data_IF_558746374916
#
_entry.id   IF_558746374916
#
_cell.length_a   1.000
_cell.length_b   1.000
_cell.length_c   1.000
_cell.angle_alpha   90.00
_cell.angle_beta   90.00
_cell.angle_gamma   90.00
#
_symmetry.space_group_name_H-M   'P 1'
#
loop_
_entity.id
_entity.type
_entity.pdbx_description
1 polymer ?
#
# COMPACT_ATOMS: atom_id res chain seq x y z
N UNK A 1 -12.27 -1.06 -19.36
CA UNK A 1 -12.07 -1.46 -17.96
C UNK A 1 -10.55 -2.26 -17.16
N UNK A 2 -10.27 -1.65 -16.17
CA UNK A 2 -8.63 -2.69 -16.01
C UNK A 2 -9.02 -3.78 -15.53
N UNK A 3 -7.66 -4.48 -15.08
CA UNK A 3 -8.40 -6.02 -14.47
C UNK A 3 -8.82 -6.19 -13.02
N UNK A 4 -8.07 -4.77 -12.55
CA UNK A 4 -8.96 -4.83 -10.97
C UNK A 4 -10.09 -4.40 -10.46
N UNK A 5 -11.36 -3.82 -11.88
CA UNK A 5 -12.57 -3.68 -11.70
C UNK A 5 -13.63 -4.34 -11.21
N UNK A 6 -14.06 -4.23 -9.99
CA UNK A 6 -15.13 -4.67 -9.25
C UNK A 6 -16.80 -5.08 -9.91
N UNK A 7 -17.02 -3.07 -9.47
CA UNK A 7 -18.10 -2.61 -10.31
C UNK A 7 -18.04 -1.32 -9.53
N UNK A 8 -19.22 -0.17 -10.26
CA UNK A 8 -19.49 0.98 -9.45
C UNK A 8 -20.61 0.67 -8.49
N UNK A 9 -20.27 2.10 -7.63
CA UNK A 9 -21.04 2.16 -6.07
C UNK A 9 -21.61 3.81 -6.14
N UNK A 10 -22.36 3.74 -5.40
CA UNK A 10 -23.30 5.37 -5.29
C UNK A 10 -23.17 5.78 -4.13
N UNK A 11 -22.48 7.34 -4.19
CA UNK A 11 -22.52 8.12 -2.89
C UNK A 11 -23.87 9.16 -2.76
N UNK A 12 -24.47 9.23 -2.30
CA UNK A 12 -25.16 10.70 -2.45
C UNK A 12 -24.53 11.91 -1.39
N UNK A 13 -24.48 12.44 -1.53
CA UNK A 13 -23.60 13.64 -0.90
C UNK A 13 -24.05 14.98 -1.26
N UNK A 14 -24.34 16.28 -0.31
CA UNK A 14 -24.58 18.07 -0.80
C UNK A 14 -25.19 17.92 -1.69
N UNK A 15 -26.41 17.04 -2.24
CA UNK A 15 -27.20 17.10 -2.87
C UNK A 15 -26.25 16.83 -4.31
N UNK A 16 -25.76 15.62 -4.79
CA UNK A 16 -25.25 15.41 -5.96
C UNK A 16 -25.06 13.88 -5.34
N UNK A 17 -25.12 13.31 -6.59
CA UNK A 17 -24.39 11.62 -6.75
C UNK A 17 -23.62 11.58 -7.58
N UNK A 18 -22.18 10.89 -6.61
CA UNK A 18 -21.42 9.80 -7.20
C UNK A 18 -21.30 8.68 -7.62
N UNK A 19 -20.74 8.26 -8.92
CA UNK A 19 -20.28 7.24 -9.17
C UNK A 19 -19.06 6.57 -8.94
N UNK A 20 -18.56 6.03 -7.73
CA UNK A 20 -17.56 5.19 -7.79
C UNK A 20 -17.29 4.51 -8.71
N UNK A 21 -16.00 3.58 -8.95
CA UNK A 21 -15.64 2.82 -9.39
C UNK A 21 -14.95 1.97 -8.12
N UNK A 22 -14.76 0.95 -8.22
CA UNK A 22 -14.12 -0.30 -7.06
C UNK A 22 -13.57 -1.02 -7.43
N UNK A 23 -12.06 -1.33 -6.82
CA UNK A 23 -11.42 -2.71 -7.01
C UNK A 23 -11.85 -3.79 -6.25
N UNK A 24 -11.67 -4.96 -6.71
CA UNK A 24 -11.98 -6.20 -5.55
C UNK A 24 -11.18 -6.13 -4.34
N UNK A 25 -10.20 -5.86 -4.67
CA UNK A 25 -9.03 -5.93 -3.20
C UNK A 25 -8.80 -4.27 -2.43
N UNK A 26 -9.68 -3.70 -3.11
CA UNK A 26 -9.99 -2.24 -2.04
C UNK A 26 -10.95 -2.79 -1.03
N UNK A 27 -10.60 -1.41 0.46
CA UNK A 27 -11.55 -1.74 1.27
C UNK A 27 -12.51 -0.99 0.81
N UNK A 28 -14.32 -2.06 1.46
CA UNK A 28 -15.03 -1.55 0.63
C UNK A 28 -15.62 -1.90 -0.48
N UNK A 29 -15.20 -2.76 -1.17
CA UNK A 29 -15.59 -2.65 -2.53
C UNK A 29 -17.34 -3.29 -3.20
N UNK A 30 -18.30 -3.21 -1.83
CA UNK A 30 -19.08 -3.39 -2.27
C UNK A 30 -19.76 -2.65 -2.24
N UNK A 31 -19.94 -1.57 -1.20
CA UNK A 31 -20.34 -0.92 -0.85
C UNK A 31 -19.82 0.83 -0.40
N UNK A 32 -19.77 1.75 -0.27
CA UNK A 32 -19.33 3.01 0.30
C UNK A 32 -19.73 2.69 1.71
N UNK A 33 -18.55 2.52 2.57
CA UNK A 33 -18.72 1.99 3.89
C UNK A 33 -19.49 2.83 4.86
N UNK A 34 -20.23 2.38 6.05
CA UNK A 34 -21.03 2.91 6.74
C UNK A 34 -20.43 4.36 7.74
N UNK A 35 -19.36 4.07 8.12
CA UNK A 35 -18.84 4.53 8.69
C UNK A 35 -17.90 5.95 7.96
N UNK A 36 -17.32 5.78 6.42
CA UNK A 36 -17.45 6.79 5.84
C UNK A 36 -18.49 8.03 5.87
N UNK A 37 -19.85 7.00 5.68
CA UNK A 37 -21.19 7.70 5.34
C UNK A 37 -21.48 8.52 6.63
N UNK A 38 -21.17 8.09 7.43
CA UNK A 38 -21.55 8.30 9.05
C UNK A 38 -20.39 9.82 9.49
N UNK A 39 -19.25 9.78 9.36
CA UNK A 39 -18.23 11.04 9.19
C UNK A 39 -19.00 11.98 8.04
N UNK A 40 -19.17 12.02 6.69
CA UNK A 40 -19.29 12.79 5.74
C UNK A 40 -20.33 13.81 6.29
N UNK A 41 -21.75 12.97 7.03
CA UNK A 41 -23.20 13.25 7.65
C UNK A 41 -22.55 14.53 8.68
N UNK A 42 -21.29 14.31 9.45
CA UNK A 42 -20.67 15.11 10.54
C UNK A 42 -20.31 15.84 9.88
N UNK A 43 -19.87 16.12 9.05
CA UNK A 43 -18.68 17.55 8.47
C UNK A 43 -20.09 18.05 7.63
N UNK A 44 -21.44 17.47 7.31
CA UNK A 44 -22.11 18.45 6.71
C UNK A 44 -22.75 20.18 6.92
N UNK A 45 -22.68 20.06 8.29
CA UNK A 45 -23.03 21.05 8.74
C UNK A 45 -22.33 22.83 7.90
N UNK A 46 -23.27 23.81 8.52
CA UNK A 46 -22.06 25.00 7.55
C UNK A 46 -21.24 25.42 8.48
N UNK A 47 -20.95 25.69 9.60
CA UNK A 47 -19.70 25.54 11.02
C UNK A 47 -18.51 24.80 9.68
N UNK A 48 -18.70 24.02 8.93
CA UNK A 48 -17.77 23.18 8.42
C UNK A 48 -17.13 23.68 6.53
N UNK A 49 -17.90 24.42 6.57
CA UNK A 49 -18.11 25.38 5.22
C UNK A 49 -16.95 26.18 4.50
N UNK A 50 -16.65 26.75 5.81
CA UNK A 50 -14.91 27.48 5.47
C UNK A 50 -13.72 26.73 5.42
N UNK A 51 -13.79 25.56 5.67
CA UNK A 51 -13.00 24.88 5.40
C UNK A 51 -12.62 24.24 3.92
N UNK A 52 -11.38 24.70 3.52
CA UNK A 52 -11.14 24.90 1.90
C UNK A 52 -9.85 23.44 1.55
N UNK A 53 -8.76 23.63 2.43
CA UNK A 53 -7.54 22.61 2.24
C UNK A 53 -7.50 21.59 2.96
N UNK A 54 -8.55 20.31 2.28
CA UNK A 54 -8.63 19.22 2.91
C UNK A 54 -7.71 18.05 2.58
N UNK A 55 -7.18 17.26 3.57
CA UNK A 55 -6.37 16.02 3.10
C UNK A 55 -7.37 14.55 3.73
N UNK A 56 -7.68 13.72 2.65
CA UNK A 56 -8.09 12.32 2.85
C UNK A 56 -7.04 11.69 3.20
N UNK A 57 -6.24 11.10 4.87
CA UNK A 57 -5.33 10.16 4.70
C UNK A 57 -5.81 9.00 4.91
N UNK A 58 -5.78 7.90 4.05
CA UNK A 58 -5.91 6.46 3.75
C UNK A 58 -7.01 6.77 2.82
N UNK A 59 -7.11 7.25 2.00
CA UNK A 59 -8.46 7.66 1.02
C UNK A 59 -8.89 6.42 0.45
N UNK A 60 -8.69 5.32 0.01
CA UNK A 60 -9.03 4.59 -0.66
C UNK A 60 -9.28 4.33 -1.94
N UNK A 61 -10.56 4.30 -2.35
CA UNK A 61 -10.93 4.64 -3.94
C UNK A 61 -12.00 6.42 -3.79
N UNK A 62 -11.29 7.07 -2.55
CA UNK A 62 -11.70 8.40 -2.73
C UNK A 62 -13.02 8.90 -2.22
N UNK A 63 -14.10 7.62 -1.69
CA UNK A 63 -15.25 8.27 -1.28
C UNK A 63 -15.25 9.41 -0.32
N UNK A 64 -14.83 9.33 0.65
CA UNK A 64 -14.75 10.74 2.15
C UNK A 64 -14.27 11.67 1.08
N UNK A 65 -12.85 11.91 0.65
CA UNK A 65 -12.24 13.48 -0.02
C UNK A 65 -13.18 13.83 -0.94
N UNK A 66 -13.58 13.13 -2.00
CA UNK A 66 -14.29 12.90 -2.94
C UNK A 66 -15.84 13.60 -2.81
N UNK A 67 -16.49 13.26 -1.39
CA UNK A 67 -17.38 13.53 -1.30
C UNK A 67 -17.07 14.88 -0.42
N UNK A 68 -16.54 14.94 -0.03
CA UNK A 68 -16.41 16.69 0.70
C UNK A 68 -16.75 17.60 -0.80
N UNK A 69 -15.17 17.21 -1.39
CA UNK A 69 -15.06 17.74 -2.35
C UNK A 69 -16.10 18.50 -3.50
N UNK A 70 -17.15 17.29 -3.98
CA UNK A 70 -18.96 16.97 -4.13
C UNK A 70 -19.45 18.39 -3.30
N UNK A 71 -19.20 18.25 -1.77
CA UNK A 71 -20.17 18.71 -1.10
C UNK A 71 -20.24 20.22 -0.78
N UNK A 72 -18.86 20.70 -1.45
CA UNK A 72 -18.18 21.99 -1.50
C UNK A 72 -17.45 22.49 -2.63
N UNK A 73 -17.88 23.11 -3.64
CA UNK A 73 -17.13 23.29 -4.55
C UNK A 73 -15.28 23.98 -4.72
N UNK A 74 -15.69 24.85 -3.50
CA UNK A 74 -14.17 25.87 -3.26
C UNK A 74 -13.26 25.05 -2.69
N UNK A 75 -13.29 23.56 -2.13
CA UNK A 75 -12.28 22.69 -1.55
C UNK A 75 -11.54 22.31 -2.07
N UNK A 76 -10.34 22.54 -2.12
CA UNK A 76 -9.04 22.04 -2.83
C UNK A 76 -8.44 20.45 -1.38
N UNK A 77 -8.66 19.31 -2.56
CA UNK A 77 -8.68 17.51 -2.26
C UNK A 77 -7.19 17.14 -2.53
N UNK A 78 -6.51 16.97 -1.11
CA UNK A 78 -5.87 15.98 -1.13
C UNK A 78 -5.59 14.51 -0.99
N UNK A 79 -6.30 13.50 -1.77
CA UNK A 79 -6.19 12.22 -1.16
C UNK A 79 -4.81 11.48 -1.16
N UNK A 80 -4.59 10.98 -0.12
CA UNK A 80 -3.48 10.15 -0.03
C UNK A 80 -3.41 8.59 0.60
N UNK A 81 -3.18 7.55 0.23
CA UNK A 81 -2.86 6.10 0.55
C UNK A 81 -1.24 5.63 0.24
N UNK A 82 -1.19 4.47 0.91
CA UNK A 82 0.11 3.78 0.60
C UNK A 82 -0.14 2.94 -0.30
N UNK A 83 -1.63 2.27 -0.67
CA UNK A 83 -1.70 1.23 -2.16
C UNK A 83 -2.30 2.13 -3.01
N UNK A 84 -1.08 1.92 -3.89
CA UNK A 84 -1.19 2.45 -5.38
C UNK A 84 -2.21 2.23 -6.18
N UNK A 85 -3.10 0.90 -6.09
CA UNK A 85 -4.22 0.42 -6.48
C UNK A 85 -5.74 2.06 -5.84
N UNK A 86 -5.67 1.87 -4.67
CA UNK A 86 -6.17 3.11 -3.93
C UNK A 86 -5.89 4.50 -4.74
N UNK A 87 -4.92 4.75 -4.67
CA UNK A 87 -4.54 6.09 -5.71
C UNK A 87 -5.03 6.33 -6.79
N UNK A 88 -5.12 5.34 -8.17
CA UNK A 88 -5.01 5.24 -9.07
C UNK A 88 -6.84 5.15 -9.08
N UNK A 89 -7.62 4.53 -8.57
CA UNK A 89 -8.79 4.43 -8.53
C UNK A 89 -9.78 6.01 -7.85
N UNK A 90 -8.75 6.41 -7.03
CA UNK A 90 -8.96 7.91 -6.38
C UNK A 90 -9.06 8.99 -8.03
N UNK A 91 -8.13 9.05 -8.59
CA UNK A 91 -7.82 9.81 -10.05
C UNK A 91 -8.92 9.74 -10.53
N UNK A 92 -9.29 8.02 -11.14
CA UNK A 92 -10.23 8.25 -11.78
C UNK A 92 -11.74 8.60 -11.86
N UNK A 93 -11.70 8.15 -10.23
CA UNK A 93 -13.89 9.06 -9.68
C UNK A 93 -13.54 9.97 -9.36
N UNK A 94 -12.28 11.12 -9.36
CA UNK A 94 -12.36 12.22 -9.75
C UNK A 94 -13.01 12.74 -10.92
N UNK A 95 -11.98 12.39 -11.89
CA UNK A 95 -12.13 12.14 -13.16
C UNK A 95 -13.37 12.17 -13.58
N UNK A 96 -14.34 10.86 -13.01
CA UNK A 96 -15.08 10.25 -14.00
C UNK A 96 -15.97 10.94 -13.23
N UNK A 97 -16.18 11.70 -12.09
CA UNK A 97 -17.36 12.52 -11.66
C UNK A 97 -17.36 13.86 -11.88
N UNK A 98 -16.17 14.36 -12.62
CA UNK A 98 -15.59 15.63 -13.13
C UNK A 98 -15.29 16.73 -11.56
N UNK A 99 -14.48 16.32 -10.64
CA UNK A 99 -14.23 17.02 -9.83
C UNK A 99 -12.96 17.64 -9.94
N UNK A 100 -12.98 18.55 -10.23
CA UNK A 100 -11.31 19.48 -10.45
C UNK A 100 -10.80 19.60 -9.10
N UNK A 101 -9.57 20.00 -9.38
CA UNK A 101 -8.68 20.59 -7.86
C UNK A 101 -8.57 19.39 -6.64
N UNK A 102 -8.65 17.91 -7.01
CA UNK A 102 -8.06 16.99 -6.51
C UNK A 102 -6.82 16.41 -7.08
N UNK A 103 -6.21 16.32 -6.02
CA UNK A 103 -4.94 15.13 -6.17
C UNK A 103 -4.75 14.39 -5.34
N UNK A 104 -4.54 13.16 -6.26
CA UNK A 104 -4.47 11.31 -5.52
C UNK A 104 -3.11 11.28 -5.43
N UNK A 105 -2.16 10.75 -4.48
CA UNK A 105 -1.10 10.35 -4.66
C UNK A 105 -0.43 9.59 -3.64
N UNK A 106 0.73 8.36 -3.86
CA UNK A 106 0.94 7.74 -2.80
C UNK A 106 1.63 8.16 -1.37
N UNK A 107 1.62 7.81 -0.24
CA UNK A 107 1.92 8.58 0.99
C UNK A 107 1.87 7.53 1.82
N UNK A 108 2.85 7.29 3.09
CA UNK A 108 2.99 6.22 3.67
C UNK A 108 2.69 7.35 4.91
N UNK A 109 1.04 7.55 5.68
CA UNK A 109 0.47 8.16 6.71
C UNK A 109 0.74 10.10 6.22
N UNK A 110 1.43 10.75 7.04
CA UNK A 110 1.60 11.97 6.62
C UNK A 110 2.96 12.04 5.86
N UNK A 111 3.98 11.74 5.46
CA UNK A 111 5.49 11.27 5.27
C UNK A 111 5.59 11.94 3.93
N UNK A 112 4.34 11.50 3.27
CA UNK A 112 4.94 12.21 1.59
C UNK A 112 3.69 13.07 1.02
N UNK A 113 2.74 13.90 2.62
CA UNK A 113 1.50 15.15 2.15
C UNK A 113 2.94 16.29 1.58
N UNK A 114 2.35 16.60 0.53
CA UNK A 114 2.95 17.51 -0.27
C UNK A 114 2.56 19.08 -0.09
N UNK A 115 1.51 19.26 0.83
CA UNK A 115 1.11 20.87 1.63
C UNK A 115 1.10 20.64 2.64
N UNK A 116 0.80 21.88 3.29
CA UNK A 116 0.58 22.35 4.84
C UNK A 116 -0.19 22.99 4.89
N UNK A 117 -1.20 23.21 6.55
CA UNK A 117 -2.12 24.35 5.77
C UNK A 117 -3.16 24.07 5.93
N UNK A 118 -3.70 22.42 6.13
CA UNK A 118 -4.78 21.40 6.08
C UNK A 118 -6.04 22.60 7.16
N UNK A 119 -7.07 22.78 6.62
CA UNK A 119 -8.65 23.11 7.34
C UNK A 119 -9.08 21.91 7.83
N UNK A 120 -8.96 21.37 7.42
CA UNK A 120 -9.46 20.26 7.69
C UNK A 120 -8.51 18.31 7.16
N UNK A 121 -8.38 17.56 8.21
CA UNK A 121 -7.73 16.29 7.99
C UNK A 121 -8.72 15.39 8.14
N UNK A 122 -9.33 14.15 7.34
CA UNK A 122 -10.29 13.33 7.70
C UNK A 122 -9.60 11.85 7.39
N UNK A 123 -9.73 11.20 8.01
CA UNK A 123 -9.59 9.56 7.68
C UNK A 123 -10.66 8.95 8.33
N UNK A 124 -10.51 7.59 7.48
CA UNK A 124 -11.20 6.48 8.05
C UNK A 124 -10.37 5.30 8.58
N UNK A 125 -9.93 5.05 10.09
CA UNK A 125 -8.60 4.51 10.60
C UNK A 125 -8.90 3.23 10.54
N UNK A 126 -7.99 2.71 10.39
CA UNK A 126 -7.69 0.99 9.71
C UNK A 126 -7.12 0.57 11.05
N UNK A 127 -8.23 -0.17 11.14
CA UNK A 127 -8.48 -0.79 12.94
C UNK A 127 -7.61 -1.99 13.02
N UNK A 128 -6.46 -2.52 11.85
CA UNK A 128 -5.39 -3.49 11.79
C UNK A 128 -4.45 -2.90 11.58
N UNK A 129 -3.86 -1.53 12.00
CA UNK A 129 -2.97 -0.84 11.05
C UNK A 129 -1.66 -1.25 12.38
N UNK A 130 -2.07 -1.52 13.47
CA UNK A 130 -1.00 -1.45 14.70
C UNK A 130 -1.38 -0.30 15.67
N UNK A 131 -0.94 -0.56 17.02
CA UNK A 131 -1.18 0.29 17.85
C UNK A 131 -0.34 1.72 17.71
N UNK A 132 0.88 1.73 17.23
CA UNK A 132 1.48 2.98 17.18
C UNK A 132 1.44 3.08 16.08
N UNK A 133 1.20 2.93 14.69
CA UNK A 133 0.72 3.27 13.76
C UNK A 133 -1.01 4.08 13.81
N UNK A 134 -1.86 3.53 14.32
CA UNK A 134 -2.57 4.62 14.76
C UNK A 134 -2.84 5.39 15.88
N UNK A 135 -2.14 5.62 16.77
CA UNK A 135 -1.58 6.97 17.44
C UNK A 135 -0.78 7.76 16.31
N UNK A 136 -0.13 7.15 15.60
CA UNK A 136 0.45 8.03 14.40
C UNK A 136 -0.28 9.04 13.59
N UNK A 137 -1.83 8.19 12.91
CA UNK A 137 -2.48 8.32 12.34
C UNK A 137 -3.57 9.40 12.94
N UNK A 138 -3.64 9.17 13.83
CA UNK A 138 -4.47 10.26 15.04
C UNK A 138 -3.66 11.79 15.60
N UNK A 139 -2.41 11.87 15.74
CA UNK A 139 -1.42 12.67 16.54
C UNK A 139 -0.67 13.44 15.43
N UNK A 140 -0.27 13.35 14.42
CA UNK A 140 1.05 13.10 13.12
C UNK A 140 -0.11 14.00 12.27
N UNK A 141 -1.11 14.39 12.38
CA UNK A 141 -1.51 15.52 11.86
C UNK A 141 -1.65 16.78 12.43
N UNK A 142 -0.95 16.84 13.54
CA UNK A 142 -0.40 18.27 13.98
C UNK A 142 0.26 18.83 12.51
N UNK A 143 1.32 18.23 12.17
CA UNK A 143 2.42 18.20 11.53
C UNK A 143 1.94 18.92 10.40
N UNK A 144 0.50 18.89 9.75
CA UNK A 144 0.06 19.20 8.32
C UNK A 144 -1.17 20.46 8.51
N UNK A 145 -1.09 20.35 9.67
CA UNK A 145 -3.01 21.65 10.30
C UNK A 145 -2.23 22.78 9.81
N UNK A 146 -3.24 23.44 9.51
CA UNK A 146 -3.48 24.93 9.99
C UNK A 146 -3.75 25.16 11.21
N UNK A 147 -3.29 26.09 11.93
CA UNK A 147 -3.85 27.01 13.18
C UNK A 147 -5.70 26.91 12.95
N UNK A 148 -5.94 25.89 14.14
CA UNK A 148 -7.39 25.55 14.47
C UNK A 148 -7.68 24.65 13.47
N UNK A 149 -7.22 24.61 12.37
CA UNK A 149 -7.67 23.46 11.78
C UNK A 149 -8.32 22.39 12.60
N UNK A 150 -9.00 21.35 11.82
CA UNK A 150 -10.33 19.86 12.45
C UNK A 150 -9.48 18.89 11.94
N UNK A 151 -9.03 18.24 12.58
CA UNK A 151 -9.14 16.83 12.48
C UNK A 151 -10.57 15.81 12.67
N UNK A 152 -11.01 15.41 11.90
CA UNK A 152 -12.39 14.32 11.68
C UNK A 152 -12.16 13.14 11.67
N UNK A 153 -12.33 11.71 12.27
CA UNK A 153 -11.76 10.72 12.08
C UNK A 153 -13.03 9.69 12.46
N UNK A 154 -13.31 8.29 11.54
CA UNK A 154 -13.78 7.81 12.15
C UNK A 154 -13.18 6.13 12.84
N UNK A 155 -13.43 5.31 13.33
CA UNK A 155 -13.01 4.12 14.05
C UNK A 155 -14.23 3.03 13.94
N UNK A 156 -14.14 1.38 13.59
CA UNK A 156 -15.01 0.72 14.27
C UNK A 156 -14.65 0.60 15.55
N UNK A 157 -16.39 0.29 16.24
CA UNK A 157 -16.80 -0.15 17.66
C UNK A 157 -15.86 -0.27 18.70
N UNK A 158 -14.57 -1.42 18.32
CA UNK A 158 -13.82 -2.30 19.20
C UNK A 158 -12.23 -1.18 19.44
N UNK A 159 -12.12 -0.17 18.43
CA UNK A 159 -11.17 0.93 19.05
C UNK A 159 -11.75 2.29 19.75
N UNK A 160 -13.05 2.11 19.48
CA UNK A 160 -13.81 3.52 20.31
C UNK A 160 -12.87 3.70 21.47
N UNK A 161 -12.81 3.12 22.44
CA UNK A 161 -12.77 3.77 23.95
C UNK A 161 -11.01 3.72 23.89
N UNK A 162 -9.82 2.60 23.49
CA UNK A 162 -8.49 3.45 23.00
C UNK A 162 -8.46 4.30 22.65
N UNK A 163 -8.82 5.08 21.52
CA UNK A 163 -8.85 6.27 20.74
C UNK A 163 -9.47 7.48 21.69
N UNK A 164 -10.54 7.50 22.35
CA UNK A 164 -10.79 8.23 23.55
C UNK A 164 -9.76 8.19 24.01
N UNK A 165 -9.13 7.52 25.28
CA UNK A 165 -8.53 7.34 25.89
C UNK A 165 -6.74 7.98 25.34
N UNK A 166 -6.71 7.78 23.69
CA UNK A 166 -5.38 8.64 23.51
C UNK A 166 -5.52 9.85 23.14
N UNK A 167 -6.49 10.44 22.83
CA UNK A 167 -7.20 11.66 22.60
C UNK A 167 -7.18 12.99 23.51
N UNK A 168 -7.86 11.99 24.63
CA UNK A 168 -8.35 12.64 25.95
C UNK A 168 -6.77 12.79 26.92
N UNK A 169 -6.17 12.06 26.53
CA UNK A 169 -5.00 11.59 27.33
C UNK A 169 -3.40 12.91 26.49
N UNK A 170 -3.73 12.96 25.80
CA UNK A 170 -2.90 13.95 24.74
C UNK A 170 -2.76 15.07 24.67
N UNK A 171 -2.08 15.88 26.01
CA UNK A 171 -2.33 17.54 26.55
C UNK A 171 -2.57 18.55 25.45
N UNK A 172 -2.10 18.28 24.08
CA UNK A 172 -2.48 19.16 23.06
C UNK A 172 -3.83 18.94 22.58
N UNK A 173 -4.60 18.24 22.52
CA UNK A 173 -5.93 17.44 21.91
C UNK A 173 -7.03 18.15 22.60
N UNK A 174 -7.98 18.81 21.95
CA UNK A 174 -9.17 19.27 22.18
C UNK A 174 -10.50 18.59 21.70
N UNK A 175 -11.23 17.47 22.07
CA UNK A 175 -11.75 16.70 21.62
C UNK A 175 -13.10 17.86 21.01
N UNK A 176 -13.67 17.91 20.36
CA UNK A 176 -14.75 19.15 19.68
C UNK A 176 -16.14 18.34 19.69
N UNK A 177 -15.92 16.98 19.01
CA UNK A 177 -17.20 16.45 19.14
C UNK A 177 -17.60 15.03 19.08
N UNK A 178 -17.70 14.32 19.49
CA UNK A 178 -18.31 12.73 19.56
C UNK A 178 -19.62 12.18 19.32
N UNK A 179 -19.49 11.01 18.27
CA UNK A 179 -20.83 10.32 18.23
C UNK A 179 -20.46 9.00 17.80
N UNK A 180 -20.96 8.17 18.57
CA UNK A 180 -20.93 6.99 18.86
C UNK A 180 -22.58 5.75 18.55
N UNK A 181 -22.15 4.89 17.45
CA UNK A 181 -23.30 4.39 16.92
C UNK A 181 -22.93 2.53 17.82
N UNK A 182 -23.40 1.91 17.44
CA UNK A 182 -23.18 0.52 17.83
C UNK A 182 -21.98 0.00 17.10
N UNK A 183 -21.62 0.51 15.52
CA UNK A 183 -20.57 -0.52 14.61
C UNK A 183 -19.35 0.98 15.15
N UNK A 184 -19.62 2.42 15.02
CA UNK A 184 -18.73 2.82 14.57
C UNK A 184 -18.53 4.01 15.77
N UNK A 185 -17.50 4.68 15.86
CA UNK A 185 -17.63 6.11 16.60
C UNK A 185 -16.82 7.08 15.76
N UNK A 186 -17.14 8.43 15.81
CA UNK A 186 -16.78 9.69 15.45
C UNK A 186 -16.12 10.38 16.11
N UNK A 187 -14.60 11.07 15.95
CA UNK A 187 -14.53 11.83 16.87
C UNK A 187 -13.89 13.61 16.10
N UNK A 188 -14.16 14.83 16.28
CA UNK A 188 -13.33 15.51 15.94
C UNK A 188 -12.83 16.32 17.10
N UNK A 189 -11.56 16.78 16.63
CA UNK A 189 -10.53 17.61 17.68
C UNK A 189 -10.03 18.30 16.32
N UNK A 190 -8.97 18.96 17.31
CA UNK A 190 -8.17 20.13 17.11
C UNK A 190 -6.64 19.56 18.22
N UNK A 191 -5.49 20.52 17.85
CA UNK A 191 -4.66 20.38 18.84
C UNK A 191 -4.40 21.91 18.92
N UNK A 192 -4.44 22.10 20.27
CA UNK A 192 -4.37 23.87 20.83
C UNK A 192 -2.92 23.72 21.05
N UNK A 193 -2.44 25.16 21.17
CA UNK A 193 -0.73 25.71 21.42
C UNK A 193 -0.92 26.11 20.26
N UNK A 194 0.05 27.25 20.00
CA UNK A 194 0.82 27.34 18.39
C UNK A 194 1.25 26.28 17.93
N UNK A 195 0.95 26.76 16.66
CA UNK A 195 1.55 25.53 15.49
C UNK A 195 2.98 25.30 15.80
N UNK A 196 2.88 23.68 15.36
CA UNK A 196 4.39 23.61 15.15
C UNK A 196 4.78 24.22 14.03
N UNK A 197 6.33 25.40 14.35
CA UNK A 197 6.40 25.64 13.19
C UNK A 197 7.00 25.22 11.96
N UNK A 198 6.11 25.93 10.93
CA UNK A 198 6.54 24.68 9.48
C UNK A 198 6.95 23.30 9.48
N UNK A 199 6.51 22.87 10.02
CA UNK A 199 7.35 21.28 10.42
C UNK A 199 7.43 20.46 9.14
N UNK A 200 9.14 21.00 8.47
CA UNK A 200 9.39 20.18 7.33
C UNK A 200 8.71 18.52 7.55
N UNK A 201 7.85 17.94 6.02
CA UNK A 201 7.24 16.58 6.32
C UNK A 201 8.08 15.77 6.98
N UNK A 202 7.86 14.56 7.93
CA UNK A 202 8.83 14.06 8.78
C UNK A 202 9.51 12.93 7.62
N UNK A 203 11.08 13.12 7.90
CA UNK A 203 11.59 12.39 7.40
C UNK A 203 11.35 10.94 7.08
N UNK A 204 11.33 10.42 6.14
CA UNK A 204 10.48 9.33 5.30
C UNK A 204 11.40 7.88 5.96
N UNK A 205 12.61 8.48 6.86
CA UNK A 205 13.30 7.21 8.01
C UNK A 205 12.60 7.01 9.05
N UNK A 206 12.08 7.84 9.72
CA UNK A 206 11.47 8.19 11.05
C UNK A 206 9.91 7.97 11.08
N UNK A 207 9.14 8.38 9.58
CA UNK A 207 7.71 7.67 9.37
C UNK A 207 8.02 5.87 9.43
N UNK A 208 8.94 4.98 9.14
CA UNK A 208 9.27 3.85 9.39
C UNK A 208 9.59 3.34 10.36
N UNK A 209 9.97 4.17 11.67
CA UNK A 209 9.88 3.38 12.64
C UNK A 209 8.73 3.54 13.48
N UNK A 210 7.58 4.09 12.90
CA UNK A 210 6.27 4.01 13.42
C UNK A 210 5.64 2.69 13.51
N UNK A 211 6.21 2.13 12.41
CA UNK A 211 5.69 1.13 11.42
C UNK A 211 6.57 -0.39 12.11
N UNK A 212 7.85 -0.01 12.72
CA UNK A 212 8.68 -0.96 12.97
C UNK A 212 7.88 -1.53 14.35
N UNK A 213 7.80 -3.51 13.81
CA UNK A 213 7.64 -4.26 15.01
C UNK A 213 8.59 -5.19 16.05
N UNK A 214 9.87 -5.39 15.04
CA UNK A 214 10.82 -6.46 15.46
C UNK A 214 11.40 -6.80 14.52
N UNK A 215 13.32 -6.80 15.03
CA UNK A 215 14.17 -7.61 14.79
C UNK A 215 13.92 -9.09 14.48
N UNK A 216 14.16 -9.96 13.42
CA UNK A 216 13.83 -10.84 12.94
C UNK A 216 15.65 -11.37 11.86
N UNK A 217 16.00 -12.52 11.84
CA UNK A 217 16.94 -13.24 11.69
C UNK A 217 16.49 -14.00 10.51
N UNK A 218 16.82 -14.99 9.29
CA UNK A 218 17.13 -15.78 8.74
C UNK A 218 18.30 -16.69 8.62
N UNK A 219 18.51 -17.77 8.20
CA UNK A 219 19.64 -18.16 7.31
C UNK A 219 19.25 -19.24 6.29
N UNK A 220 19.21 -19.22 5.19
CA UNK A 220 19.29 -20.25 4.36
C UNK A 220 19.36 -20.34 3.97
N UNK A 221 19.55 -21.65 2.81
CA UNK A 221 21.18 -22.04 1.66
C UNK A 221 22.42 -21.71 2.39
N UNK A 222 22.66 -21.39 3.73
CA UNK A 222 24.06 -20.64 3.82
C UNK A 222 24.03 -19.54 3.82
N UNK A 223 23.22 -18.64 3.77
CA UNK A 223 23.10 -17.31 3.51
C UNK A 223 22.11 -17.16 4.67
N UNK A 224 22.94 -16.03 5.69
CA UNK A 224 22.37 -15.04 6.98
C UNK A 224 21.81 -13.91 6.62
N UNK A 225 20.14 -13.14 6.85
CA UNK A 225 19.98 -11.70 6.70
C UNK A 225 19.16 -11.44 7.71
N UNK A 226 19.52 -10.60 8.72
CA UNK A 226 18.54 -9.66 9.09
C UNK A 226 17.49 -9.02 9.02
N UNK A 227 16.59 -8.62 9.11
CA UNK A 227 15.42 -7.58 9.03
C UNK A 227 14.79 -6.86 10.37
N UNK A 228 14.82 -5.57 10.01
CA UNK A 228 13.38 -5.04 10.92
C UNK A 228 11.99 -5.12 10.22
N UNK A 229 11.08 -5.79 11.32
CA UNK A 229 9.65 -6.23 9.97
C UNK A 229 8.50 -4.92 10.73
N UNK A 230 8.01 -4.34 9.99
CA UNK A 230 6.62 -3.78 9.81
C UNK A 230 5.31 -4.39 10.04
N UNK A 231 4.57 -3.74 10.69
CA UNK A 231 3.34 -3.83 11.16
C UNK A 231 2.53 -3.48 10.07
N UNK A 232 1.69 -3.99 9.70
CA UNK A 232 0.56 -4.17 8.35
C UNK A 232 1.46 -4.92 7.59
N UNK A 233 2.52 -5.83 7.43
CA UNK A 233 2.95 -6.54 5.99
C UNK A 233 2.97 -8.06 6.83
N UNK A 234 2.77 -8.67 5.89
CA UNK A 234 2.60 -9.95 6.36
C UNK A 234 4.20 -10.91 6.24
N UNK A 235 4.03 -12.05 7.05
CA UNK A 235 5.33 -12.71 7.29
C UNK A 235 6.37 -12.05 8.44
N UNK A 236 5.99 -11.28 9.58
CA UNK A 236 6.60 -10.56 10.56
C UNK A 236 7.33 -11.33 11.67
N UNK A 237 7.39 -12.79 11.65
CA UNK A 237 7.57 -13.18 12.50
C UNK A 237 8.57 -14.48 12.22
N UNK A 238 8.43 -14.98 10.72
CA UNK A 238 9.11 -16.01 10.33
C UNK A 238 8.58 -15.85 8.86
N UNK A 239 9.22 -16.52 7.93
CA UNK A 239 9.15 -16.80 6.54
C UNK A 239 8.27 -17.81 6.51
N UNK A 240 6.94 -17.32 5.54
CA UNK A 240 6.05 -18.22 4.91
C UNK A 240 6.31 -19.62 4.01
N UNK A 241 5.78 -20.61 3.95
CA UNK A 241 5.89 -21.61 3.24
C UNK A 241 6.16 -21.27 1.67
N UNK A 242 5.17 -20.52 1.16
CA UNK A 242 5.55 -19.78 -0.44
C UNK A 242 7.17 -19.33 -0.43
N UNK A 243 7.29 -18.22 0.58
CA UNK A 243 8.71 -17.47 0.68
C UNK A 243 9.76 -18.44 0.59
N UNK A 244 9.85 -19.44 1.61
CA UNK A 244 11.42 -20.12 1.49
C UNK A 244 10.95 -21.27 0.55
N UNK A 245 9.97 -21.56 -0.35
CA UNK A 245 10.03 -22.47 -1.61
C UNK A 245 11.00 -21.67 -2.92
N UNK A 246 10.48 -20.01 -3.15
CA UNK A 246 10.48 -19.11 -3.83
C UNK A 246 12.55 -18.81 -3.37
N UNK A 247 12.81 -18.44 -1.95
CA UNK A 247 14.29 -18.82 -1.68
C UNK A 247 15.01 -19.67 -2.26
N UNK A 248 14.49 -20.93 -1.84
CA UNK A 248 15.49 -21.86 -1.89
C UNK A 248 15.17 -22.03 -3.75
N UNK A 249 14.71 -22.18 -4.15
CA UNK A 249 14.79 -22.20 -5.70
C UNK A 249 15.80 -20.94 -6.58
N UNK A 250 15.91 -19.33 -5.65
CA UNK A 250 16.90 -18.79 -5.75
C UNK A 250 18.12 -19.08 -5.49
N UNK A 251 18.48 -19.31 -4.43
CA UNK A 251 19.85 -19.79 -4.07
C UNK A 251 20.32 -21.02 -4.95
N UNK A 252 19.39 -22.40 -5.11
CA UNK A 252 20.06 -22.76 -6.20
C UNK A 252 20.11 -22.65 -7.55
N UNK A 253 19.41 -21.43 -8.35
CA UNK A 253 19.70 -21.24 -9.70
C UNK A 253 20.55 -20.65 -9.92
N UNK A 254 21.80 -20.08 -8.72
CA UNK A 254 23.33 -19.44 -8.98
C UNK A 254 24.12 -19.60 -9.67
N UNK A 255 24.77 -19.19 -10.54
CA UNK A 255 25.95 -19.67 -11.39
C UNK A 255 26.05 -18.21 -11.76
N UNK A 256 25.68 -17.17 -12.08
CA UNK A 256 25.66 -15.73 -12.62
C UNK A 256 24.74 -14.81 -11.69
N UNK A 257 25.98 -13.66 -11.09
CA UNK A 257 24.47 -12.44 -10.56
C UNK A 257 24.02 -12.09 -11.72
N UNK A 258 22.32 -11.74 -11.47
CA UNK A 258 22.05 -11.74 -12.50
C UNK A 258 22.33 -9.64 -12.43
N UNK A 259 22.38 -9.29 -13.82
CA UNK A 259 22.62 -7.71 -14.07
C UNK A 259 21.67 -6.67 -13.48
N UNK A 260 20.31 -6.83 -13.83
CA UNK A 260 19.44 -6.78 -13.11
C UNK A 260 18.32 -7.31 -12.91
N UNK A 261 18.17 -7.57 -11.52
CA UNK A 261 16.60 -8.51 -11.04
C UNK A 261 15.26 -7.73 -10.49
N UNK A 262 14.24 -7.66 -11.02
CA UNK A 262 13.28 -7.26 -10.82
C UNK A 262 12.55 -8.39 -9.35
N UNK A 263 12.13 -7.67 -8.32
CA UNK A 263 11.44 -8.22 -7.29
C UNK A 263 9.81 -7.60 -7.32
N UNK A 264 8.66 -8.12 -7.10
CA UNK A 264 7.51 -7.73 -7.45
C UNK A 264 7.14 -8.50 -5.91
N UNK A 265 6.12 -7.15 -5.08
CA UNK A 265 5.63 -7.91 -4.22
C UNK A 265 6.91 -8.21 -2.88
N UNK A 266 7.46 -6.99 -2.93
CA UNK A 266 8.61 -7.87 -2.04
C UNK A 266 8.55 -7.83 -0.12
N UNK A 267 7.09 -7.53 0.35
CA UNK A 267 6.79 -7.56 1.37
C UNK A 267 7.93 -6.90 2.79
N UNK A 268 8.13 -8.10 3.49
CA UNK A 268 9.34 -7.70 4.99
C UNK A 268 10.63 -7.10 3.94
N UNK A 269 10.88 -7.46 2.95
CA UNK A 269 12.01 -7.68 2.21
C UNK A 269 12.71 -8.51 2.43
N UNK A 270 12.41 -9.79 2.93
CA UNK A 270 12.94 -11.34 2.49
C UNK A 270 13.67 -11.61 1.90
N UNK A 271 13.18 -11.77 0.77
CA UNK A 271 13.66 -12.91 -0.68
C UNK A 271 14.43 -11.16 -1.61
N UNK A 272 14.49 -10.00 -1.12
CA UNK A 272 15.53 -9.31 -2.03
C UNK A 272 16.64 -9.37 -1.54
N UNK A 273 16.86 -9.18 0.40
CA UNK A 273 18.28 -9.43 1.06
C UNK A 273 18.90 -10.77 0.77
N UNK A 274 17.72 -11.75 1.02
CA UNK A 274 18.42 -13.15 0.78
C UNK A 274 19.02 -13.24 -0.58
N UNK A 275 18.41 -12.80 -1.97
CA UNK A 275 19.26 -12.62 -3.06
C UNK A 275 20.10 -11.76 -3.21
N UNK A 276 20.04 -10.18 -2.55
CA UNK A 276 21.46 -9.27 -2.70
C UNK A 276 22.63 -10.44 -1.63
N UNK A 277 22.45 -10.60 -0.69
CA UNK A 277 23.46 -11.63 -0.11
C UNK A 277 23.63 -13.15 -0.71
N UNK A 278 22.92 -13.40 -1.39
CA UNK A 278 23.86 -14.79 -2.63
C UNK A 278 23.79 -14.10 -3.50
N UNK A 279 23.80 -13.30 -4.42
CA UNK A 279 23.81 -13.18 -5.89
C UNK A 279 24.86 -11.78 -6.07
N UNK A 280 24.66 -10.77 -5.00
CA UNK A 280 24.79 -9.67 -5.48
C UNK A 280 24.08 -9.07 -7.19
N UNK A 281 23.45 -8.29 -7.09
CA UNK A 281 22.62 -8.22 -8.42
C UNK A 281 23.06 -6.71 -8.85
N UNK A 282 23.63 -6.61 -10.01
CA UNK A 282 23.76 -5.04 -10.31
C UNK A 282 23.37 -4.15 -10.09
N UNK A 283 21.95 -4.27 -10.39
CA UNK A 283 20.68 -3.27 -9.95
C UNK A 283 19.53 -4.38 -9.39
N UNK A 284 18.59 -3.41 -8.21
CA UNK A 284 17.27 -4.30 -7.58
C UNK A 284 16.17 -3.27 -7.73
N UNK A 285 15.30 -3.98 -8.52
CA UNK A 285 14.45 -3.29 -8.80
C UNK A 285 12.86 -3.96 -7.93
N UNK A 286 12.30 -2.89 -6.81
CA UNK A 286 11.33 -3.52 -6.02
C UNK A 286 9.62 -2.49 -6.57
N UNK A 287 8.93 -3.37 -6.78
CA UNK A 287 7.67 -3.08 -7.45
C UNK A 287 6.29 -3.81 -6.43
N UNK A 288 6.10 -2.32 -5.91
CA UNK A 288 4.67 -3.43 -5.22
C UNK A 288 3.77 -2.16 -5.36
N UNK A 289 2.37 -2.49 -4.88
CA UNK A 289 1.48 -1.48 -5.18
C UNK A 289 1.22 -0.81 -3.05
N UNK A 290 1.98 -1.71 -2.30
CA UNK A 290 2.42 -1.27 -0.89
C UNK A 290 3.17 -0.68 -0.54
N UNK A 291 3.02 1.06 -0.78
CA UNK A 291 4.57 1.77 -0.28
C UNK A 291 5.28 1.15 1.07
N UNK A 292 4.80 0.75 2.05
CA UNK A 292 5.30 0.51 3.08
C UNK A 292 6.18 -1.19 2.93
N UNK A 293 5.67 -1.90 1.95
CA UNK A 293 6.43 -2.93 1.76
C UNK A 293 7.48 -2.70 1.05
N UNK A 294 7.62 -1.60 0.03
CA UNK A 294 8.97 -0.90 -1.04
C UNK A 294 9.88 -0.38 0.36
N UNK A 295 9.25 0.50 1.18
CA UNK A 295 10.15 0.79 2.08
C UNK A 295 10.75 0.24 3.17
N UNK A 296 10.12 -0.83 3.47
CA UNK A 296 10.78 -1.45 4.76
C UNK A 296 11.57 -2.77 4.24
N UNK A 297 11.31 -2.69 2.79
CA UNK A 297 12.07 -3.70 1.70
C UNK A 297 13.84 -2.95 1.72
N UNK A 298 13.48 -1.73 0.89
CA UNK A 298 14.69 -0.79 0.45
C UNK A 298 15.86 -0.58 2.29
N UNK A 299 14.79 -0.32 3.25
CA UNK A 299 15.67 0.22 4.54
C UNK A 299 16.35 -1.25 5.04
N UNK A 300 15.70 -2.71 5.08
CA UNK A 300 16.37 -3.98 5.38
C UNK A 300 17.65 -4.50 4.09
N UNK A 301 17.24 -3.75 2.72
CA UNK A 301 18.16 -3.75 1.95
C UNK A 301 19.53 -3.31 2.22
N UNK A 302 19.53 -2.53 2.43
CA UNK A 302 20.72 -1.24 3.05
C UNK A 302 21.30 -1.71 4.07
N UNK A 303 20.11 -1.83 4.94
CA UNK A 303 21.13 -3.01 6.88
C UNK A 303 21.42 -3.94 6.53
N UNK A 304 21.87 -4.87 5.30
CA UNK A 304 21.98 -5.97 4.64
C UNK A 304 23.31 -5.66 3.91
N UNK A 305 23.61 -4.01 3.51
CA UNK A 305 25.02 -3.79 3.34
C UNK A 305 24.54 -3.93 1.65
N UNK A 306 23.47 -3.60 0.92
CA UNK A 306 23.51 -3.40 -0.32
C UNK A 306 23.50 -1.65 -0.80
N UNK A 307 24.13 -1.17 -1.94
CA UNK A 307 24.34 -0.08 -1.69
C UNK A 307 23.33 1.00 -2.19
N UNK A 308 22.59 1.98 -2.35
CA UNK A 308 21.43 2.56 -1.99
C UNK A 308 21.50 3.07 -3.50
N UNK A 309 22.66 3.36 -4.20
CA UNK A 309 22.75 3.25 -5.76
C UNK A 309 21.49 2.07 -6.62
N UNK A 310 21.81 1.05 -5.66
CA UNK A 310 21.12 -0.27 -6.84
C UNK A 310 20.24 -0.72 -6.20
N UNK A 311 19.54 0.05 -5.61
CA UNK A 311 18.10 0.04 -5.04
C UNK A 311 17.06 0.72 -5.34
N UNK A 312 16.14 0.77 -6.39
CA UNK A 312 14.84 1.11 -7.17
C UNK A 312 13.78 0.73 -6.98
N UNK A 313 12.91 1.86 -5.89
CA UNK A 313 11.35 1.11 -5.76
C UNK A 313 10.56 2.21 -6.56
N UNK A 314 9.40 0.96 -7.04
CA UNK A 314 8.77 1.17 -8.46
C UNK A 314 7.02 1.25 -7.36
N UNK A 315 6.47 2.55 -6.81
CA UNK A 315 5.35 2.45 -6.31
C UNK A 315 3.81 2.56 -7.63
N UNK A 316 3.39 1.16 -7.37
CA UNK A 316 2.40 1.19 -8.66
C UNK A 316 2.03 -0.18 -8.75
N UNK A 317 0.55 -0.34 -9.29
CA UNK A 317 0.02 -1.96 -9.45
C UNK A 317 0.77 -2.97 -10.44
N UNK A 318 1.05 -2.32 -11.46
CA UNK A 318 1.89 -3.07 -12.00
C UNK A 318 3.03 -2.66 -12.75
N UNK A 319 4.42 -3.63 -12.82
CA UNK A 319 5.37 -3.12 -13.27
C UNK A 319 5.92 -2.70 -14.83
N UNK A 320 6.25 -1.75 -14.87
CA UNK A 320 6.57 -1.19 -16.24
C UNK A 320 7.16 -2.03 -17.27
N UNK A 321 6.65 -2.23 -18.68
CA UNK A 321 7.10 -3.03 -19.68
C UNK A 321 8.58 -2.61 -19.46
N UNK A 322 9.25 -1.40 -19.49
CA UNK A 322 10.62 -0.85 -19.69
C UNK A 322 11.44 -1.44 -18.58
N UNK A 323 11.03 -1.67 -17.51
CA UNK A 323 11.51 -2.06 -16.65
C UNK A 323 11.36 -3.92 -16.44
N UNK A 324 10.55 -4.51 -17.01
CA UNK A 324 10.78 -5.77 -17.57
C UNK A 324 11.85 -6.17 -18.73
N UNK A 325 11.86 -5.44 -19.49
CA UNK A 325 12.54 -5.40 -20.94
C UNK A 325 13.90 -5.80 -19.93
N UNK A 326 14.43 -5.13 -19.46
CA UNK A 326 15.90 -4.89 -18.41
C UNK A 326 15.93 -5.79 -17.17
N UNK A 327 14.98 -7.06 -17.46
CA UNK A 327 15.53 -7.90 -16.02
C UNK A 327 15.81 -9.16 -16.61
N UNK A 328 17.23 -9.70 -16.30
CA UNK A 328 17.79 -10.96 -15.94
C UNK A 328 17.15 -11.81 -15.47
N UNK A 329 16.14 -11.38 -14.02
CA UNK A 329 15.75 -11.88 -13.36
C UNK A 329 14.34 -11.58 -12.64
N UNK A 330 13.37 -12.08 -12.81
CA UNK A 330 12.17 -11.73 -11.97
C UNK A 330 11.96 -12.44 -11.04
N UNK A 331 11.64 -12.31 -9.67
CA UNK A 331 10.98 -12.60 -8.78
C UNK A 331 9.35 -12.38 -7.96
N UNK A 332 8.40 -13.13 -8.07
CA UNK A 332 6.80 -12.89 -8.32
C UNK A 332 6.30 -13.18 -7.17
N UNK A 333 6.24 -12.59 -5.94
CA UNK A 333 5.47 -13.33 -4.85
C UNK A 333 3.96 -12.50 -5.56
N UNK A 334 2.88 -13.64 -6.40
CA UNK A 334 1.68 -13.64 -6.30
C UNK A 334 0.76 -13.51 -5.29
N UNK A 335 -0.14 -12.80 -5.14
CA UNK A 335 -1.04 -12.25 -4.30
C UNK A 335 -2.16 -13.22 -4.20
N UNK A 336 -2.59 -13.71 -3.54
CA UNK A 336 -3.56 -15.01 -3.11
C UNK A 336 -5.23 -14.55 -3.30
N UNK A 337 -5.03 -12.81 -3.02
CA UNK A 337 -6.26 -11.94 -3.27
C UNK A 337 -7.04 -11.55 -4.36
N UNK A 338 -5.90 -11.44 -5.24
CA UNK A 338 -5.91 -10.61 -6.40
C UNK A 338 -7.59 -11.61 -7.11
N UNK A 339 -8.38 -10.74 -8.24
CA UNK A 339 -9.33 -11.80 -9.40
C UNK A 339 -7.88 -12.54 -9.80
N UNK A 340 -8.29 -14.18 -10.05
CA UNK A 340 -7.43 -14.97 -10.82
C UNK A 340 -7.42 -14.70 -12.04
N UNK A 341 -7.95 -14.37 -13.01
CA UNK A 341 -8.14 -12.89 -14.47
C UNK A 341 -6.30 -12.39 -13.96
N UNK A 342 -6.86 -11.25 -13.19
CA UNK A 342 -5.83 -10.18 -13.18
C UNK A 342 -4.11 -10.83 -12.89
N UNK A 343 -4.37 -11.99 -11.86
CA UNK A 343 -3.10 -12.48 -11.43
C UNK A 343 -2.11 -13.46 -12.30
N UNK A 344 -3.05 -13.74 -13.53
CA UNK A 344 -2.91 -14.75 -14.97
C UNK A 344 -2.48 -13.82 -15.57
N UNK A 345 -3.33 -12.29 -16.08
CA UNK A 345 -2.65 -11.70 -16.70
C UNK A 345 -0.99 -10.41 -16.40
N UNK A 346 -0.72 -10.56 -15.16
CA UNK A 346 0.16 -10.36 -14.79
C UNK A 346 1.48 -11.41 -15.34
N UNK A 347 1.27 -12.56 -14.96
CA UNK A 347 2.10 -13.50 -15.41
C UNK A 347 2.57 -13.71 -16.74
N UNK A 348 1.17 -13.27 -17.79
CA UNK A 348 1.56 -13.47 -19.24
C UNK A 348 2.45 -12.33 -19.33
N UNK A 349 2.06 -10.86 -19.08
CA UNK A 349 2.68 -9.85 -19.39
C UNK A 349 3.60 -9.60 -18.66
N UNK A 350 4.17 -10.56 -17.80
CA UNK A 350 5.43 -10.47 -17.22
C UNK A 350 6.90 -11.77 -18.05
N UNK A 351 6.16 -12.44 -18.42
CA UNK A 351 7.20 -13.64 -19.47
C UNK A 351 6.68 -12.89 -20.76
N UNK A 352 6.11 -12.04 -21.25
CA UNK A 352 5.86 -11.56 -22.67
C UNK A 352 7.18 -10.48 -22.97
N UNK A 353 7.00 -10.10 -21.56
CA UNK A 353 8.44 -8.41 -21.87
C UNK A 353 9.29 -8.77 -21.53
N UNK A 354 10.04 -9.82 -20.88
CA UNK A 354 11.38 -10.32 -20.49
C UNK A 354 12.15 -10.78 -21.19
N UNK A 355 13.76 -10.39 -21.12
CA UNK A 355 14.52 -11.17 -22.58
C UNK A 355 14.68 -12.25 -22.27
N UNK A 356 15.14 -12.90 -23.81
CA UNK A 356 15.18 -14.23 -23.95
C UNK A 356 16.65 -14.57 -23.02
N UNK A 357 16.44 -15.66 -22.15
CA UNK A 357 17.23 -16.27 -21.52
C UNK A 357 17.50 -15.73 -20.02
N UNK A 358 16.48 -14.88 -19.64
CA UNK A 358 15.81 -14.19 -18.82
C UNK A 358 14.59 -15.54 -17.66
N UNK A 359 14.94 -15.33 -16.52
CA UNK A 359 14.62 -16.08 -15.69
C UNK A 359 13.36 -15.77 -15.01
N UNK A 360 12.22 -16.24 -14.27
CA UNK A 360 11.07 -15.81 -13.36
C UNK A 360 10.81 -16.79 -12.50
N UNK A 361 10.73 -16.09 -11.45
CA UNK A 361 10.48 -17.60 -10.10
C UNK A 361 9.03 -16.71 -9.52
N UNK A 362 8.19 -17.26 -9.68
CA UNK A 362 6.89 -17.02 -9.68
C UNK A 362 6.42 -18.08 -7.67
N UNK A 363 6.27 -17.59 -7.35
CA UNK A 363 5.81 -18.22 -5.87
C UNK A 363 4.14 -17.66 -5.93
N UNK A 364 3.60 -18.59 -5.15
CA UNK A 364 1.81 -18.64 -4.81
C UNK A 364 1.36 -20.19 -4.38
N UNK A 365 0.26 -20.27 -4.38
CA UNK A 365 -0.52 -21.35 -3.67
C UNK A 365 -0.66 -22.21 -5.36
N UNK A 366 -0.10 -23.15 -4.64
CA UNK A 366 -0.40 -24.59 -5.72
C UNK A 366 -1.46 -24.60 -7.03
N UNK A 367 -2.42 -24.33 -6.39
CA UNK A 367 -3.69 -24.06 -7.62
C UNK A 367 -3.33 -22.62 -8.71
N UNK A 368 -3.08 -21.38 -7.92
CA UNK A 368 -2.89 -20.22 -8.63
C UNK A 368 -1.23 -20.43 -9.60
N UNK A 369 -0.63 -21.40 -9.16
CA UNK A 369 0.93 -21.26 -10.38
C UNK A 369 0.13 -22.39 -11.10
N UNK A 370 -0.48 -23.61 -11.15
CA UNK A 370 -1.26 -24.53 -12.04
C UNK A 370 -1.71 -24.03 -12.86
N UNK A 371 -3.03 -22.74 -12.67
CA UNK A 371 -3.49 -22.19 -13.50
C UNK A 371 -2.37 -21.21 -14.70
N UNK A 372 -1.57 -20.31 -13.80
CA UNK A 372 -0.49 -19.54 -14.44
C UNK A 372 0.09 -20.23 -15.54
N UNK A 373 0.44 -21.35 -14.89
CA UNK A 373 1.50 -22.31 -16.07
C UNK A 373 -0.40 -22.57 -17.45
N UNK A 374 -1.20 -22.90 -16.83
CA UNK A 374 -2.12 -23.58 -18.12
C UNK A 374 -2.26 -22.00 -19.44
N UNK A 375 -2.09 -21.10 -18.37
CA UNK A 375 -2.44 -19.75 -19.66
C UNK A 375 -1.09 -19.26 -20.42
N UNK A 376 0.05 -20.07 -19.69
CA UNK A 376 1.37 -19.49 -20.55
C UNK A 376 1.66 -20.19 -21.66
N UNK A 377 0.93 -21.85 -21.72
CA UNK A 377 0.45 -22.66 -22.68
C UNK A 377 -0.30 -22.39 -23.60
N UNK A 378 -1.79 -22.11 -23.50
CA UNK A 378 -2.45 -21.56 -23.97
C UNK A 378 -2.53 -20.17 -24.97
N UNK A 379 -1.43 -19.62 -24.22
CA UNK A 379 -0.87 -18.25 -24.94
C UNK A 379 0.47 -18.43 -26.19
N UNK A 380 1.04 -20.24 -25.58
CA UNK A 380 2.08 -20.60 -26.37
C UNK A 380 3.17 -19.73 -26.48
N UNK A 381 3.21 -18.73 -25.52
CA UNK A 381 4.50 -18.15 -24.91
C UNK A 381 5.72 -18.99 -25.16
N UNK A 382 7.04 -18.38 -25.55
CA UNK A 382 7.97 -19.04 -25.68
C UNK A 382 8.77 -19.26 -24.19
N UNK A 383 8.59 -19.66 -23.20
CA UNK A 383 8.91 -20.49 -22.17
C UNK A 383 8.68 -21.92 -21.52
N UNK A 384 9.93 -22.23 -20.65
CA UNK A 384 10.55 -23.68 -20.48
C UNK A 384 10.55 -23.36 -19.11
N UNK A 385 9.71 -24.77 -18.06
CA UNK A 385 9.77 -24.23 -16.58
C UNK A 385 11.14 -25.37 -16.62
N UNK A 386 12.27 -24.33 -15.40
CA UNK A 386 13.27 -25.16 -15.14
C UNK A 386 13.41 -26.18 -13.96
N UNK A 387 12.49 -25.77 -12.79
CA UNK A 387 12.28 -26.34 -11.74
C UNK A 387 11.02 -25.95 -11.33
N UNK A 388 10.20 -27.05 -10.40
CA UNK A 388 8.80 -26.44 -9.96
C UNK A 388 9.06 -27.60 -8.24
N UNK A 389 8.62 -26.54 -7.44
CA UNK A 389 8.81 -27.18 -5.73
C UNK A 389 7.45 -27.06 -5.42
N UNK A 390 6.80 -27.93 -4.62
CA UNK A 390 5.74 -27.74 -3.80
C UNK A 390 5.80 -28.31 -2.60
N UNK A 391 5.03 -27.52 -1.42
CA UNK A 391 4.60 -27.90 -0.17
C UNK A 391 3.37 -26.98 0.56
N UNK A 392 2.71 -27.96 1.18
CA UNK A 392 1.95 -27.53 2.11
C UNK A 392 1.08 -26.42 1.51
N UNK A 393 0.04 -26.76 0.19
CA UNK A 393 -0.33 -25.86 -0.49
C UNK A 393 0.08 -25.11 -1.45
N UNK A 394 1.30 -24.82 -0.77
CA UNK A 394 2.03 -23.48 -1.98
C UNK A 394 3.31 -24.05 -2.93
N UNK A 395 3.03 -23.47 -4.00
CA UNK A 395 4.42 -23.87 -5.27
C UNK A 395 5.09 -22.74 -5.48
N UNK A 396 6.58 -23.41 -5.66
CA UNK A 396 7.29 -22.06 -6.75
C UNK A 396 8.03 -22.53 -7.74
N UNK A 397 7.97 -22.11 -8.74
CA UNK A 397 8.50 -22.54 -10.09
C UNK A 397 9.19 -21.32 -10.93
N UNK A 398 9.93 -22.25 -11.29
CA UNK A 398 11.17 -21.39 -12.31
C UNK A 398 10.82 -21.47 -13.45
N UNK A 399 11.01 -20.60 -14.32
CA UNK A 399 10.86 -20.21 -15.73
C UNK A 399 11.80 -19.59 -16.24
N UNK A 400 12.21 -20.06 -17.75
CA UNK A 400 13.21 -19.80 -18.34
C UNK A 400 12.67 -19.22 -19.85
N UNK A 401 12.45 -17.75 -20.29
CA UNK A 401 12.08 -17.63 -21.75
C UNK A 401 12.97 -18.04 -22.95
N UNK A 402 12.62 -18.77 -24.11
CA UNK A 402 13.14 -19.05 -24.74
C UNK A 402 13.56 -17.95 -26.13
#
# INVERSE_FOLDING_TARGET
>A
MGPHFKKTVTLDVGGRRLELRVAQDLFSSHEVDVGTRLLLRTLAGPEHGARRLVLDLGCGYGPLGLGLRAAAPDRVVHLVDRDALAVEYSRENAAANRLEDVEAYGSLGYADVRAVGFDLVVSNIPAKAGAPVIEQLLLGAAEVLAPGGLVAVVVIAPLRERVAALLEGSPQVEVVFRRATASYAVFHYRFGGPPAAAAVPADPGTALERYQRQEASVTRGGVAVRLRTAYGLPEFDSLGFTTRLVADAVLRSGSRPPGTALVLHPGQGWLPCLLWAAARPGRLRLVDRDLLALRVSQANLLANGCPPERVHIGHRVDPDPAGLRDADLVLAMLRPREPAGSTTATVLSLVAEIPRGARVVLGAGSTTITRCLAALDAAKLPVRTVDRRRAKGSSAVVLERR
#
